data_IF_046561047181
#
_entry.id   IF_046561047181
#
_cell.length_a   1.000
_cell.length_b   1.000
_cell.length_c   1.000
_cell.angle_alpha   90.00
_cell.angle_beta   90.00
_cell.angle_gamma   90.00
#
_symmetry.space_group_name_H-M   'P 1'
#
loop_
_entity.id
_entity.type
_entity.pdbx_description
1 polymer ?
#
# COMPACT_ATOMS: atom_id res chain seq x y z
N UNK A 1 -16.28 -17.26 -8.46
CA UNK A 1 -16.52 -16.26 -9.38
C UNK A 1 -15.63 -15.94 -10.05
N UNK A 2 -14.72 -15.60 -9.65
CA UNK A 2 -13.00 -15.41 -10.78
C UNK A 2 -13.48 -16.78 -11.34
N UNK A 3 -12.62 -18.64 -11.28
CA UNK A 3 -12.58 -19.49 -11.86
C UNK A 3 -13.62 -20.01 -12.49
N UNK A 4 -15.04 -19.05 -12.43
CA UNK A 4 -16.15 -19.66 -13.09
C UNK A 4 -16.36 -18.58 -14.77
N UNK A 5 -15.71 -17.42 -14.02
CA UNK A 5 -15.32 -16.41 -15.37
C UNK A 5 -14.28 -16.28 -16.37
N UNK A 6 -12.98 -17.12 -15.65
CA UNK A 6 -11.54 -17.26 -16.54
C UNK A 6 -10.82 -18.76 -16.12
N UNK A 7 -11.29 -19.60 -16.81
CA UNK A 7 -11.39 -20.49 -16.49
C UNK A 7 -10.05 -21.45 -16.62
N UNK A 8 -9.16 -20.95 -17.91
CA UNK A 8 -8.08 -21.13 -18.17
C UNK A 8 -7.34 -20.44 -17.27
N UNK A 9 -7.35 -19.71 -16.52
CA UNK A 9 -6.53 -18.71 -15.51
C UNK A 9 -5.86 -19.53 -14.10
N UNK A 10 -5.07 -19.83 -13.67
CA UNK A 10 -4.26 -20.29 -12.46
C UNK A 10 -4.59 -19.32 -11.20
N UNK A 11 -5.60 -19.18 -10.41
CA UNK A 11 -5.42 -18.09 -9.37
C UNK A 11 -5.53 -19.08 -7.77
N UNK A 12 -4.15 -18.70 -7.14
CA UNK A 12 -4.32 -19.02 -5.87
C UNK A 12 -4.39 -17.75 -4.71
N UNK A 13 -4.79 -18.51 -4.06
CA UNK A 13 -5.48 -17.28 -2.75
C UNK A 13 -4.29 -17.88 -1.83
N UNK A 14 -4.01 -15.96 -0.82
CA UNK A 14 -3.26 -16.25 0.03
C UNK A 14 -3.95 -15.57 0.79
N UNK A 15 -4.29 -15.71 1.90
CA UNK A 15 -4.74 -14.98 3.38
C UNK A 15 -3.57 -13.64 3.84
N UNK A 16 -3.85 -12.49 3.52
CA UNK A 16 -3.47 -11.53 4.22
C UNK A 16 -3.78 -10.60 4.75
N UNK A 17 -3.97 -10.55 6.09
CA UNK A 17 -4.52 -8.87 6.95
C UNK A 17 -3.49 -7.87 7.00
N UNK A 18 -3.64 -7.11 6.53
CA UNK A 18 -3.37 -5.85 6.43
C UNK A 18 -3.05 -4.74 7.72
N UNK A 19 -3.86 -5.56 8.48
CA UNK A 19 -3.71 -4.32 10.27
C UNK A 19 -2.75 -5.55 11.06
N UNK A 20 -2.14 -6.28 10.02
CA UNK A 20 -1.22 -7.73 10.95
C UNK A 20 -0.08 -7.66 10.06
N UNK A 21 1.21 -7.06 10.58
CA UNK A 21 2.87 -7.44 10.34
C UNK A 21 3.19 -8.69 9.86
N UNK A 22 2.96 -9.66 10.85
CA UNK A 22 2.86 -11.02 10.95
C UNK A 22 2.34 -11.85 9.94
N UNK A 23 0.46 -11.40 9.67
CA UNK A 23 -0.07 -12.00 8.24
C UNK A 23 0.99 -11.88 7.07
N UNK A 24 1.22 -10.38 7.12
CA UNK A 24 1.73 -9.83 6.08
C UNK A 24 3.06 -10.72 5.52
N UNK A 25 3.74 -10.81 6.47
CA UNK A 25 4.97 -11.71 6.42
C UNK A 25 4.90 -13.02 5.88
N UNK A 26 3.77 -13.77 6.50
CA UNK A 26 3.24 -14.94 6.56
C UNK A 26 2.92 -14.75 4.74
N UNK A 27 2.47 -14.15 4.24
CA UNK A 27 1.59 -13.55 2.70
C UNK A 27 3.12 -13.55 1.90
N UNK A 28 3.71 -12.87 1.83
CA UNK A 28 4.82 -12.89 1.52
C UNK A 28 5.78 -13.89 1.50
N UNK A 29 5.99 -15.01 2.70
CA UNK A 29 6.72 -16.12 1.97
C UNK A 29 6.02 -16.93 1.26
N UNK A 30 4.37 -17.34 1.58
CA UNK A 30 3.97 -18.38 0.68
C UNK A 30 3.70 -18.01 -0.67
N UNK A 31 3.96 -16.35 -1.25
CA UNK A 31 3.98 -15.73 -2.47
C UNK A 31 5.81 -15.81 -3.28
N UNK A 32 6.64 -15.61 -1.93
CA UNK A 32 7.74 -15.53 -2.41
C UNK A 32 8.11 -17.53 -2.78
N UNK A 33 7.37 -18.94 -2.27
CA UNK A 33 8.09 -19.98 -2.64
C UNK A 33 6.77 -19.91 -4.02
N UNK A 34 6.23 -19.32 -4.03
CA UNK A 34 5.28 -19.53 -5.29
C UNK A 34 5.51 -19.05 -6.72
N UNK A 35 5.87 -18.33 -6.08
CA UNK A 35 7.03 -17.25 -7.49
C UNK A 35 8.24 -17.35 -7.57
N UNK A 36 8.88 -18.53 -6.95
CA UNK A 36 10.62 -19.31 -7.78
C UNK A 36 11.33 -18.34 -8.10
N UNK A 37 10.48 -18.31 -9.68
CA UNK A 37 11.05 -17.51 -11.22
C UNK A 37 10.44 -16.25 -10.92
N UNK A 38 10.55 -15.74 -10.23
CA UNK A 38 10.33 -13.85 -10.25
C UNK A 38 8.97 -14.18 -10.13
N UNK A 39 8.21 -12.48 -9.66
CA UNK A 39 6.90 -11.81 -9.57
C UNK A 39 7.15 -10.81 -10.71
N UNK A 40 5.88 -11.05 -12.27
CA UNK A 40 6.13 -9.51 -12.50
C UNK A 40 5.69 -8.45 -12.20
N UNK A 41 4.32 -8.41 -11.16
CA UNK A 41 4.10 -7.40 -10.99
C UNK A 41 2.82 -7.63 -9.54
N UNK A 42 3.26 -6.39 -8.45
CA UNK A 42 3.05 -6.73 -7.48
C UNK A 42 1.55 -5.19 -7.39
N UNK A 43 0.56 -5.38 -7.03
CA UNK A 43 -0.58 -4.48 -6.64
C UNK A 43 -1.03 -4.53 -5.67
N UNK A 44 -0.12 -3.30 -4.71
CA UNK A 44 -0.73 -2.88 -3.77
C UNK A 44 -1.89 -1.88 -3.39
N UNK A 45 -3.02 -2.59 -4.01
CA UNK A 45 -4.70 -1.91 -4.30
C UNK A 45 -5.17 -1.97 -3.18
N UNK A 46 -5.52 -2.73 -2.08
CA UNK A 46 -6.17 -2.91 -1.04
C UNK A 46 -6.48 -1.64 -0.42
N UNK A 47 -7.28 -0.92 0.64
CA UNK A 47 -6.79 -0.38 0.95
C UNK A 47 -9.21 0.33 2.00
N UNK A 48 -8.96 0.73 2.93
CA UNK A 48 -10.39 1.64 3.57
C UNK A 48 -9.99 2.81 3.88
N UNK A 49 -11.09 3.77 3.79
CA UNK A 49 -11.14 4.85 3.86
C UNK A 49 -12.23 5.39 4.99
N UNK A 50 -11.48 6.77 5.83
CA UNK A 50 -12.66 7.32 6.63
C UNK A 50 -13.28 6.38 7.52
N UNK A 51 -12.31 5.23 8.20
CA UNK A 51 -12.71 4.37 9.27
C UNK A 51 -12.49 5.18 10.55
N UNK A 52 -12.74 5.03 11.65
CA UNK A 52 -12.83 5.70 13.08
C UNK A 52 -11.72 5.74 13.42
N UNK A 53 -10.54 6.58 14.86
CA UNK A 53 -9.58 6.29 15.04
C UNK A 53 -9.41 5.08 15.52
N UNK A 54 -9.04 4.62 15.15
CA UNK A 54 -8.37 2.51 16.20
C UNK A 54 -6.85 2.14 15.72
N UNK A 55 -6.66 2.22 16.57
CA UNK A 55 -5.15 1.32 16.01
C UNK A 55 -5.38 -0.55 16.04
N UNK A 56 -4.41 -0.60 14.60
CA UNK A 56 -3.88 -2.67 14.74
C UNK A 56 -3.43 -2.68 15.92
N UNK A 57 -3.25 -3.96 15.78
CA UNK A 57 -2.70 -5.00 16.43
C UNK A 57 -1.04 -4.62 16.92
N UNK A 58 -0.47 -3.66 15.54
CA UNK A 58 0.80 -3.49 15.84
C UNK A 58 1.28 -2.23 16.70
N UNK A 59 0.09 -1.60 16.79
CA UNK A 59 -0.42 -0.58 17.33
C UNK A 59 -0.52 1.09 16.38
N UNK A 60 -0.57 0.90 15.35
CA UNK A 60 -0.08 1.81 14.40
C UNK A 60 -1.46 2.01 14.26
N UNK A 61 -2.05 3.45 13.37
CA UNK A 61 -3.72 4.13 12.83
C UNK A 61 -3.82 2.78 11.78
N UNK A 62 -4.66 2.64 11.79
CA UNK A 62 -5.25 1.52 11.02
C UNK A 62 -5.20 1.57 9.81
N UNK A 63 -5.63 3.26 9.23
CA UNK A 63 -6.12 3.88 7.70
C UNK A 63 -4.29 3.58 7.37
N UNK A 64 -3.35 4.14 8.27
CA UNK A 64 -2.23 4.30 7.71
C UNK A 64 -1.39 2.68 8.25
N UNK A 65 -1.64 2.10 8.63
CA UNK A 65 -1.14 0.65 8.57
C UNK A 65 -1.19 0.05 7.21
N UNK A 66 -3.05 0.08 7.09
CA UNK A 66 -3.89 -0.96 5.67
C UNK A 66 -3.27 -0.17 4.44
N UNK A 67 -3.56 0.91 4.43
CA UNK A 67 -3.05 1.38 3.19
C UNK A 67 -1.70 1.66 2.78
N UNK A 68 -0.89 1.62 3.77
CA UNK A 68 0.63 2.11 3.32
C UNK A 68 1.89 1.16 3.93
N UNK A 69 1.63 1.22 5.24
CA UNK A 69 3.01 0.64 5.62
C UNK A 69 2.64 -1.09 5.62
N UNK A 70 1.40 -1.75 5.63
CA UNK A 70 1.60 -2.96 5.16
C UNK A 70 2.08 -3.07 3.47
N UNK A 71 1.70 -2.34 3.05
CA UNK A 71 2.07 -2.85 1.67
C UNK A 71 3.63 -2.16 1.37
N UNK A 72 3.59 -1.15 2.05
CA UNK A 72 5.68 -1.33 2.22
C UNK A 72 6.42 -2.19 2.48
N UNK A 73 5.61 -2.80 3.83
CA UNK A 73 6.32 -3.94 3.84
C UNK A 73 6.61 -5.30 3.04
N UNK A 74 5.08 -5.34 2.48
CA UNK A 74 5.00 -6.24 1.72
C UNK A 74 5.81 -6.10 0.38
N UNK A 75 6.04 -4.68 0.51
CA UNK A 75 7.11 -4.55 -1.21
C UNK A 75 8.15 -4.98 -0.72
N UNK A 76 8.85 -4.89 0.47
CA UNK A 76 10.31 -5.18 0.87
C UNK A 76 10.29 -6.33 0.68
N UNK A 77 9.28 -7.56 1.41
CA UNK A 77 9.47 -8.93 1.72
C UNK A 77 9.33 -9.35 0.40
N UNK A 78 8.71 -9.20 -1.02
CA UNK A 78 8.84 -9.71 -2.01
C UNK A 78 9.58 -8.79 -3.26
N UNK A 79 9.98 -7.83 -2.73
CA UNK A 79 11.85 -7.47 -3.15
C UNK A 79 12.07 -8.13 -4.49
N UNK A 80 13.38 -9.45 -3.61
CA UNK A 80 13.87 -10.35 -4.18
C UNK A 80 12.79 -10.76 -5.31
N UNK A 81 12.02 -11.30 -4.87
CA UNK A 81 11.33 -11.93 -6.64
C UNK A 81 10.62 -11.06 -7.54
N UNK A 82 10.20 -9.67 -7.61
CA UNK A 82 10.55 -8.91 -8.09
C UNK A 82 11.64 -8.60 -8.84
N UNK A 83 13.02 -8.61 -8.09
CA UNK A 83 14.22 -8.85 -9.07
C UNK A 83 14.54 -9.79 -10.19
N UNK A 84 14.38 -10.81 -9.43
CA UNK A 84 14.18 -12.16 -10.46
C UNK A 84 13.64 -11.93 -11.50
N UNK A 85 12.31 -11.37 -11.33
CA UNK A 85 11.38 -11.04 -12.63
C UNK A 85 11.89 -9.47 -13.96
N UNK A 86 12.64 -9.13 -12.72
CA UNK A 86 13.04 -7.89 -13.98
C UNK A 86 14.31 -8.53 -14.78
N UNK A 87 15.04 -9.02 -14.21
CA UNK A 87 16.45 -9.65 -14.56
C UNK A 87 16.40 -10.73 -15.52
N UNK A 88 15.08 -11.67 -15.61
CA UNK A 88 14.55 -12.62 -16.33
C UNK A 88 13.88 -12.39 -17.48
N UNK A 89 12.99 -11.47 -17.17
CA UNK A 89 11.94 -11.04 -18.23
C UNK A 89 11.98 -9.49 -18.60
N UNK A 90 13.45 -8.65 -18.36
CA UNK A 90 12.99 -7.16 -18.75
C UNK A 90 12.44 -6.70 -18.36
N UNK A 91 11.10 -6.60 -17.07
CA UNK A 91 10.19 -6.07 -16.90
C UNK A 91 9.48 -6.46 -15.56
N UNK A 92 9.48 -5.96 -14.56
CA UNK A 92 8.60 -6.21 -13.12
C UNK A 92 8.58 -4.71 -12.77
N UNK A 93 6.66 -4.88 -11.86
CA UNK A 93 6.22 -3.79 -11.66
C UNK A 93 5.71 -3.50 -10.16
N UNK A 94 5.86 -2.84 -8.91
CA UNK A 94 4.67 -2.09 -8.11
C UNK A 94 3.96 -1.18 -7.91
N UNK A 95 2.60 -1.51 -8.37
CA UNK A 95 1.68 -0.35 -8.14
C UNK A 95 1.15 -0.39 -7.10
N UNK A 96 1.03 0.93 -7.21
CA UNK A 96 0.66 1.44 -5.89
C UNK A 96 -1.08 2.50 -5.74
N UNK A 97 -1.85 2.21 -4.68
CA UNK A 97 -2.99 2.70 -5.22
C UNK A 97 -3.24 4.07 -4.41
N UNK A 98 -3.51 5.17 -5.23
CA UNK A 98 -3.52 6.40 -4.40
C UNK A 98 -4.62 7.03 -4.43
N UNK A 99 -5.14 7.98 -4.49
CA UNK A 99 -6.43 8.49 -4.31
C UNK A 99 -5.70 10.69 -4.91
N UNK A 100 -6.86 11.01 -5.24
CA UNK A 100 -7.11 12.64 -5.39
C UNK A 100 -7.45 12.98 -3.65
N UNK A 101 -7.46 12.21 -2.77
CA UNK A 101 -7.67 12.84 -1.71
C UNK A 101 -6.12 12.75 -1.30
N UNK A 102 -4.82 12.87 -1.40
CA UNK A 102 -3.51 13.02 -1.27
C UNK A 102 -3.47 14.82 -1.39
N UNK A 103 -4.50 15.31 -2.46
CA UNK A 103 -4.46 16.83 -2.01
C UNK A 103 -4.59 17.37 -1.29
N UNK A 104 -5.35 16.86 -0.33
CA UNK A 104 -5.40 16.71 1.06
C UNK A 104 -4.65 17.85 2.39
N UNK A 105 -3.33 16.98 1.67
CA UNK A 105 -2.31 17.47 2.83
C UNK A 105 -1.39 18.03 2.19
N UNK A 106 -0.64 19.07 2.19
CA UNK A 106 0.67 19.06 1.33
C UNK A 106 2.06 18.45 1.82
N UNK A 107 1.85 17.72 2.73
CA UNK A 107 3.49 17.59 3.79
C UNK A 107 3.22 16.50 4.62
N UNK A 108 3.33 15.07 4.30
CA UNK A 108 3.79 14.14 5.12
C UNK A 108 3.97 14.48 7.11
N UNK A 109 3.30 14.14 7.68
CA UNK A 109 3.90 14.44 8.68
C UNK A 109 3.61 13.24 9.98
N UNK A 110 5.02 13.64 10.48
CA UNK A 110 5.39 11.82 11.31
C UNK A 110 4.65 10.91 12.14
N UNK A 111 4.01 12.37 12.88
CA UNK A 111 3.17 11.34 13.93
C UNK A 111 2.04 10.54 13.21
N UNK A 112 1.83 10.18 12.12
CA UNK A 112 0.50 9.20 11.28
C UNK A 112 1.81 8.10 11.24
N UNK A 113 3.00 8.01 11.30
CA UNK A 113 3.70 6.55 11.08
C UNK A 113 4.10 6.06 12.53
N UNK A 114 3.57 7.41 13.31
CA UNK A 114 4.57 5.98 15.03
C UNK A 114 3.40 5.13 15.68
N UNK A 115 3.66 4.81 15.99
CA UNK A 115 2.78 3.66 17.38
C UNK A 115 2.36 4.86 18.16
N UNK A 116 0.88 4.66 18.14
CA UNK A 116 0.58 5.99 19.19
C UNK A 116 -1.24 5.28 19.52
N UNK A 117 -1.32 4.07 19.18
CA UNK A 117 -2.78 3.42 19.74
C UNK A 117 -3.85 4.00 18.77
N UNK A 118 -3.53 4.73 17.79
CA UNK A 118 -4.72 5.02 17.24
C UNK A 118 -4.55 6.65 17.96
N UNK A 119 -5.88 7.71 17.94
CA UNK A 119 -5.49 8.92 18.60
C UNK A 119 -4.67 9.88 17.84
N UNK A 120 -4.89 10.12 16.39
CA UNK A 120 -4.41 10.87 15.86
C UNK A 120 -5.22 12.29 14.95
N UNK A 121 -6.42 12.45 15.75
CA UNK A 121 -7.14 13.34 15.52
C UNK A 121 -8.62 13.20 15.14
N UNK A 122 -9.23 12.29 15.99
CA UNK A 122 -10.40 12.17 16.56
C UNK A 122 -11.52 11.28 15.18
N UNK A 123 -12.80 11.23 15.11
CA UNK A 123 -13.66 10.86 14.59
C UNK A 123 -14.32 11.47 13.32
N UNK A 124 -14.14 12.88 13.58
CA UNK A 124 -14.69 13.34 12.38
C UNK A 124 -14.91 13.18 11.22
N UNK A 125 -16.54 12.98 10.51
CA UNK A 125 -16.64 12.15 9.18
C UNK A 125 -17.29 13.07 8.59
N UNK A 126 -17.10 14.88 9.22
CA UNK A 126 -17.39 15.47 7.84
C UNK A 126 -15.79 16.10 7.09
N UNK A 127 -16.03 15.87 5.93
CA UNK A 127 -14.78 17.10 5.39
C UNK A 127 -14.40 18.11 5.26
N UNK A 128 -15.48 18.90 5.29
CA UNK A 128 -15.33 20.28 4.97
C UNK A 128 -14.64 20.55 6.64
N UNK A 129 -14.96 20.39 7.70
CA UNK A 129 -14.04 19.86 9.14
C UNK A 129 -13.16 19.42 9.12
N UNK A 130 -12.67 18.64 8.59
CA UNK A 130 -11.65 17.75 8.60
C UNK A 130 -10.58 18.78 7.45
N UNK A 131 -10.86 19.07 6.67
CA UNK A 131 -10.38 19.97 5.35
C UNK A 131 -9.81 21.75 6.34
N UNK A 132 -10.57 21.76 7.19
CA UNK A 132 -10.28 23.30 7.92
C UNK A 132 -9.89 22.45 9.27
N UNK A 133 -9.79 22.02 9.56
CA UNK A 133 -8.96 21.55 11.06
C UNK A 133 -7.69 20.82 10.86
N UNK A 134 -7.49 20.03 9.62
CA UNK A 134 -6.63 18.87 8.95
C UNK A 134 -6.51 17.56 10.27
N UNK A 135 -7.61 17.44 10.63
CA UNK A 135 -8.11 16.59 11.68
C UNK A 135 -9.16 15.33 10.89
N UNK A 136 -8.96 14.63 12.09
CA UNK A 136 -10.61 13.35 11.96
C UNK A 136 -10.12 12.32 10.72
N UNK A 137 -11.28 11.41 9.97
CA UNK A 137 -11.06 10.64 9.64
C UNK A 137 -10.38 10.55 8.04
N UNK A 138 -10.83 11.82 7.37
CA UNK A 138 -10.50 12.04 5.83
C UNK A 138 -8.89 12.72 5.91
N UNK A 139 -8.28 13.36 7.03
CA UNK A 139 -7.11 13.75 6.91
C UNK A 139 -5.85 12.72 7.19
N UNK A 140 -6.69 11.85 8.10
CA UNK A 140 -5.92 10.18 8.38
C UNK A 140 -5.80 9.51 6.65
N UNK A 141 -6.81 8.92 6.30
CA UNK A 141 -7.16 8.64 5.01
C UNK A 141 -6.15 9.31 3.79
N UNK A 142 -6.08 11.08 3.93
CA UNK A 142 -5.26 11.60 2.57
C UNK A 142 -3.74 11.03 2.97
N UNK A 143 -3.30 11.32 4.27
CA UNK A 143 -1.92 11.03 4.96
C UNK A 143 -1.29 9.88 4.47
N UNK A 144 -2.62 8.93 4.55
CA UNK A 144 -2.21 7.28 3.54
C UNK A 144 -2.08 7.63 1.72
N UNK A 145 -2.51 8.30 1.65
CA UNK A 145 -2.73 8.56 -0.07
C UNK A 145 -1.32 9.39 -0.60
N UNK A 146 -1.11 10.19 0.14
CA UNK A 146 0.32 11.37 0.21
C UNK A 146 1.28 10.46 0.18
N UNK A 147 1.57 9.01 1.01
CA UNK A 147 2.12 8.58 1.48
C UNK A 147 2.55 7.26 0.27
N UNK A 148 1.17 6.35 0.05
CA UNK A 148 1.68 5.84 -1.55
C UNK A 148 2.30 6.49 -2.63
N UNK A 149 1.91 8.17 -2.85
CA UNK A 149 2.55 8.67 -3.53
C UNK A 149 3.93 8.90 -3.92
N UNK A 150 4.03 9.60 -2.46
CA UNK A 150 5.37 9.51 -2.18
C UNK A 150 6.46 8.52 -2.45
N UNK A 151 5.96 7.41 -1.41
CA UNK A 151 6.82 5.99 -1.59
C UNK A 151 7.38 5.66 -3.11
N UNK A 152 5.72 5.59 -3.87
CA UNK A 152 6.22 5.20 -5.61
C UNK A 152 7.29 6.19 -6.05
N UNK A 153 7.44 7.68 -5.94
CA UNK A 153 8.38 7.89 -6.38
C UNK A 153 9.38 7.98 -5.54
N UNK A 154 9.96 7.71 -4.78
CA UNK A 154 10.92 7.50 -4.06
C UNK A 154 11.39 5.93 -4.15
N UNK A 155 10.52 5.04 -4.40
CA UNK A 155 11.03 3.60 -4.55
C UNK A 155 11.43 3.75 -6.35
N UNK A 156 10.77 4.48 -6.93
CA UNK A 156 11.19 4.28 -8.28
C UNK A 156 12.79 4.44 -8.58
N UNK A 157 12.66 6.14 -7.74
CA UNK A 157 13.71 6.72 -7.95
C UNK A 157 15.37 5.79 -7.09
N UNK A 158 15.44 5.07 -6.25
CA UNK A 158 16.07 3.89 -5.52
C UNK A 158 16.56 2.86 -6.52
N UNK A 159 15.37 2.95 -7.51
CA UNK A 159 15.62 1.63 -8.13
C UNK A 159 16.43 2.21 -9.55
N UNK A 160 15.91 3.33 -9.97
CA UNK A 160 17.15 3.57 -10.93
C UNK A 160 18.32 3.84 -10.32
N UNK A 161 18.78 4.63 -9.12
CA UNK A 161 20.23 4.56 -8.25
C UNK A 161 21.03 3.61 -8.27
N UNK A 162 20.08 2.22 -7.71
CA UNK A 162 20.45 1.15 -7.83
C UNK A 162 21.02 0.18 -9.60
N UNK A 163 20.06 1.16 -10.38
CA UNK A 163 21.18 -0.11 -11.52
C UNK A 163 19.94 -0.80 -12.08
N UNK A 164 18.92 -0.92 -11.56
CA UNK A 164 17.65 -1.29 -11.56
C UNK A 164 16.57 -0.94 -12.71
N UNK A 165 16.74 -0.61 -13.84
CA UNK A 165 15.93 0.13 -14.61
C UNK A 165 14.87 -1.02 -15.11
N UNK A 166 14.76 -2.22 -15.31
CA UNK A 166 13.93 -3.21 -15.71
C UNK A 166 12.58 -3.46 -14.45
N UNK A 167 12.78 -2.76 -12.99
CA UNK A 167 11.82 -2.40 -12.24
C UNK A 167 11.22 -1.28 -11.96
N UNK A 168 10.13 -1.33 -12.35
CA UNK A 168 9.11 -0.21 -12.05
C UNK A 168 8.43 0.23 -11.05
N UNK A 169 8.34 1.52 -9.79
CA UNK A 169 7.68 1.66 -9.24
C UNK A 169 6.47 2.26 -9.92
N UNK A 170 5.32 2.73 -9.91
CA UNK A 170 3.88 2.88 -10.14
C UNK A 170 2.41 3.50 -9.82
N UNK A 171 2.16 4.66 -10.05
CA UNK A 171 0.92 4.92 -9.06
C UNK A 171 -0.16 4.88 -9.96
N UNK A 172 -1.19 4.01 -9.69
CA UNK A 172 -2.26 4.25 -10.16
C UNK A 172 -3.25 5.12 -8.85
N UNK A 173 -4.76 5.74 -9.85
CA UNK A 173 -5.60 6.69 -9.58
C UNK A 173 -6.70 6.34 -10.39
N UNK A 174 -7.87 5.15 -9.79
CA UNK A 174 -8.94 5.06 -10.54
C UNK A 174 -10.05 6.17 -11.00
N UNK A 175 -10.01 7.42 -10.06
CA UNK A 175 -10.80 8.21 -10.61
C UNK A 175 -11.56 8.37 -9.40
N UNK A 176 -12.65 9.04 -9.39
CA UNK A 176 -14.12 8.57 -8.89
C UNK A 176 -14.66 7.40 -9.63
N UNK A 177 -14.77 6.50 -8.42
CA UNK A 177 -15.44 5.39 -8.76
C UNK A 177 -17.25 5.52 -8.32
N UNK A 178 -18.33 5.58 -8.96
CA UNK A 178 -19.20 5.54 -8.69
C UNK A 178 -19.90 3.97 -8.58
#
# INVERSE_FOLDING_TARGET
RLKSELPESNFENIECDLQSFESVRTAARKVTDLCINGLDSLCNNAGIMALKDTATVDGFDVQMQTNHLSHFLLTKELFPVLKIAAELRGDARVVNHSSIARYGDKKLKPEYFEKRGGNLGGDSSNMIVASITRKGRWARYSQTKLANAAFTACLHEKFQQAGLHNLKSLVAHPGVAM
#
